data_IF_964284063019
#
_entry.id   IF_964284063019
#
_cell.length_a   1.000
_cell.length_b   1.000
_cell.length_c   1.000
_cell.angle_alpha   90.00
_cell.angle_beta   90.00
_cell.angle_gamma   90.00
#
_symmetry.space_group_name_H-M   'P 1'
#
loop_
_entity.id
_entity.type
_entity.pdbx_description
1 polymer ?
#
# COMPACT_ATOMS: atom_id res chain seq x y z
N UNK A 1 8.53 0.30 41.81
CA UNK A 1 9.51 -0.51 40.71
C UNK A 1 8.48 -0.62 39.31
N UNK A 2 10.14 0.28 38.59
CA UNK A 2 9.37 0.11 36.91
C UNK A 2 10.04 -1.00 36.07
N UNK A 3 9.28 -2.46 35.69
CA UNK A 3 9.67 -3.56 34.77
C UNK A 3 9.87 -2.81 33.13
N UNK A 4 10.88 -3.20 33.23
CA UNK A 4 11.81 -2.73 31.90
C UNK A 4 11.97 -4.22 30.62
N UNK A 5 10.83 -4.21 29.75
CA UNK A 5 10.21 -4.93 28.92
C UNK A 5 11.30 -5.27 27.56
N UNK A 6 11.86 -5.93 27.31
CA UNK A 6 12.41 -5.89 26.02
C UNK A 6 11.59 -5.93 24.41
N UNK A 7 11.67 -4.71 24.34
CA UNK A 7 10.51 -4.72 22.87
C UNK A 7 11.73 -4.96 21.36
N UNK A 8 11.13 -6.46 21.31
CA UNK A 8 11.27 -6.88 19.70
C UNK A 8 11.25 -5.63 18.76
N UNK A 9 11.75 -4.96 18.18
CA UNK A 9 11.93 -3.57 17.01
C UNK A 9 12.46 -3.96 15.74
N UNK A 10 11.92 -5.80 15.28
CA UNK A 10 11.78 -6.54 14.31
C UNK A 10 10.50 -6.89 13.67
N UNK A 11 9.41 -7.37 14.85
CA UNK A 11 8.58 -7.18 14.37
C UNK A 11 7.51 -6.81 14.07
N UNK A 12 6.86 -7.19 12.78
CA UNK A 12 6.42 -5.92 12.16
C UNK A 12 7.20 -4.87 10.74
N UNK A 13 8.22 -5.00 11.09
CA UNK A 13 9.21 -4.62 10.09
C UNK A 13 8.55 -5.18 8.58
N UNK A 14 8.55 -4.04 7.75
CA UNK A 14 7.96 -4.45 6.53
C UNK A 14 9.29 -5.04 5.87
N UNK A 15 9.65 -5.95 4.78
CA UNK A 15 10.11 -6.92 4.12
C UNK A 15 10.68 -5.54 3.39
N UNK A 16 12.23 -5.46 3.50
CA UNK A 16 12.88 -4.36 2.93
C UNK A 16 14.47 -4.79 2.37
N UNK A 17 14.54 -4.96 1.51
CA UNK A 17 16.21 -5.27 0.59
C UNK A 17 16.86 -4.34 0.55
N UNK A 18 18.25 -3.84 1.29
CA UNK A 18 18.92 -2.69 0.82
C UNK A 18 18.05 -1.52 0.70
N UNK A 19 17.35 -1.25 1.07
CA UNK A 19 16.45 0.29 1.13
C UNK A 19 15.59 0.12 -0.30
N UNK A 20 15.17 -0.81 -0.63
CA UNK A 20 13.97 -1.09 -1.80
C UNK A 20 12.65 -2.04 -0.92
N UNK A 21 11.71 -1.67 -0.79
CA UNK A 21 10.36 -2.16 -0.28
C UNK A 21 10.15 -3.24 -1.18
N UNK A 22 9.68 -4.50 -0.86
CA UNK A 22 9.25 -5.84 -1.46
C UNK A 22 8.12 -5.14 -2.79
N UNK A 23 6.98 -4.12 -2.54
CA UNK A 23 6.51 -3.85 -3.84
C UNK A 23 7.13 -3.48 -5.02
N UNK A 24 8.67 -2.65 -4.59
CA UNK A 24 9.15 -2.17 -5.99
C UNK A 24 10.08 -3.14 -7.00
N UNK A 25 10.50 -4.20 -5.88
CA UNK A 25 10.62 -5.53 -6.46
C UNK A 25 9.72 -6.15 -7.32
N UNK A 26 8.92 -6.51 -6.82
CA UNK A 26 8.08 -6.99 -7.53
C UNK A 26 7.57 -6.63 -8.94
N UNK A 27 7.27 -4.69 -8.68
CA UNK A 27 7.52 -4.49 -10.31
C UNK A 27 8.77 -4.35 -11.22
N UNK A 28 9.41 -4.20 -10.14
CA UNK A 28 10.82 -3.97 -11.48
C UNK A 28 11.07 -6.06 -11.29
N UNK A 29 10.78 -7.00 -10.81
CA UNK A 29 10.68 -8.74 -11.52
C UNK A 29 9.84 -8.67 -12.80
N UNK A 30 8.59 -8.01 -12.54
CA UNK A 30 7.63 -8.33 -14.01
C UNK A 30 8.26 -7.03 -15.02
N UNK A 31 8.91 -6.01 -14.40
CA UNK A 31 9.26 -5.57 -15.91
C UNK A 31 10.27 -5.84 -16.44
N UNK A 32 11.29 -6.69 -15.95
CA UNK A 32 12.38 -7.45 -16.32
C UNK A 32 11.58 -8.62 -17.33
N UNK A 33 10.63 -9.15 -16.89
CA UNK A 33 10.50 -10.45 -17.65
C UNK A 33 9.60 -9.29 -18.70
N UNK A 34 8.87 -9.03 -18.86
CA UNK A 34 8.05 -7.91 -19.71
C UNK A 34 9.33 -7.54 -20.76
N UNK A 35 10.39 -6.89 -20.64
CA UNK A 35 11.43 -6.51 -21.20
C UNK A 35 12.07 -7.75 -22.31
N UNK A 36 12.38 -8.85 -21.45
CA UNK A 36 12.52 -10.20 -22.15
C UNK A 36 11.70 -10.87 -22.88
N UNK A 37 10.21 -10.44 -22.62
CA UNK A 37 9.45 -10.91 -23.74
C UNK A 37 9.44 -9.92 -25.06
N UNK A 38 9.59 -8.61 -24.71
CA UNK A 38 9.95 -7.39 -25.75
C UNK A 38 11.28 -7.71 -26.42
N UNK A 39 11.78 -8.01 -25.73
CA UNK A 39 13.27 -8.30 -26.89
C UNK A 39 13.06 -9.53 -27.37
N UNK A 40 12.36 -10.56 -26.81
CA UNK A 40 12.06 -12.05 -27.98
C UNK A 40 10.89 -11.83 -29.14
N UNK A 41 10.33 -11.12 -28.75
CA UNK A 41 9.40 -10.57 -30.04
C UNK A 41 9.75 -9.44 -30.92
N UNK A 42 10.96 -8.77 -30.35
CA UNK A 42 11.61 -8.20 -31.20
C UNK A 42 12.51 -8.62 -32.54
N UNK A 43 12.91 -9.45 -31.89
CA UNK A 43 14.18 -10.56 -32.25
C UNK A 43 13.73 -11.40 -33.50
N UNK A 44 12.64 -11.94 -33.12
CA UNK A 44 11.86 -12.92 -33.90
C UNK A 44 11.59 -12.64 -35.14
N UNK A 45 11.36 -11.01 -35.12
CA UNK A 45 10.81 -9.77 -36.07
C UNK A 45 11.65 -9.79 -37.43
N UNK A 46 12.79 -10.26 -36.68
CA UNK A 46 14.09 -10.23 -37.70
C UNK A 46 15.03 -8.74 -37.69
N UNK A 47 14.74 -8.03 -36.47
CA UNK A 47 15.60 -6.84 -36.15
C UNK A 47 16.94 -7.54 -35.92
N UNK A 48 17.75 -6.18 -36.51
CA UNK A 48 19.46 -6.62 -35.93
C UNK A 48 19.83 -6.36 -34.11
N UNK A 49 20.51 -7.66 -34.13
CA UNK A 49 20.42 -7.53 -32.41
C UNK A 49 20.97 -6.54 -31.72
N UNK A 50 21.66 -5.82 -33.26
CA UNK A 50 22.56 -4.83 -32.58
C UNK A 50 21.52 -3.48 -31.93
N UNK A 51 20.70 -3.23 -32.78
CA UNK A 51 19.73 -2.58 -33.00
C UNK A 51 18.67 -3.25 -31.26
N UNK A 52 18.29 -4.40 -31.36
CA UNK A 52 17.87 -4.90 -29.98
C UNK A 52 18.51 -4.45 -29.17
N UNK A 53 19.54 -4.62 -29.02
CA UNK A 53 20.79 -4.21 -27.68
C UNK A 53 20.81 -2.78 -27.07
N UNK A 54 20.90 -2.17 -28.01
CA UNK A 54 20.30 -0.68 -28.27
C UNK A 54 19.14 0.20 -27.99
N UNK A 55 18.38 -0.91 -27.79
CA UNK A 55 17.03 -0.43 -26.83
C UNK A 55 16.73 -1.34 -25.42
N UNK A 56 17.31 -2.91 -25.56
CA UNK A 56 17.17 -3.64 -24.14
C UNK A 56 17.90 -2.63 -23.08
N UNK A 57 19.20 -2.37 -23.53
CA UNK A 57 20.17 -2.12 -22.24
C UNK A 57 19.74 -0.70 -21.36
N UNK A 58 19.39 0.66 -22.46
CA UNK A 58 18.90 1.76 -22.03
C UNK A 58 17.50 1.05 -21.12
N UNK A 59 16.91 0.81 -21.73
CA UNK A 59 15.37 0.56 -21.05
C UNK A 59 15.35 -0.03 -19.53
N UNK A 60 16.38 -1.39 -19.55
CA UNK A 60 16.86 -2.20 -18.38
C UNK A 60 17.34 -1.09 -17.07
N UNK A 61 18.43 -0.33 -17.94
CA UNK A 61 18.79 0.48 -16.63
C UNK A 61 18.15 1.92 -16.29
N UNK A 62 16.96 2.13 -17.39
CA UNK A 62 16.25 2.98 -17.26
C UNK A 62 15.08 2.71 -16.53
N UNK A 63 14.92 1.34 -16.12
CA UNK A 63 13.15 0.51 -15.76
C UNK A 63 14.31 0.80 -13.95
N UNK A 64 15.20 0.17 -14.06
CA UNK A 64 15.86 0.52 -12.67
C UNK A 64 16.25 1.26 -12.21
N UNK A 65 16.72 2.44 -12.73
CA UNK A 65 16.99 3.95 -11.99
C UNK A 65 15.35 4.32 -11.26
N UNK A 66 14.62 4.16 -12.43
CA UNK A 66 12.79 4.69 -12.16
C UNK A 66 12.36 4.40 -10.78
N UNK A 67 12.56 2.58 -11.02
CA UNK A 67 11.99 1.85 -9.91
C UNK A 67 12.47 2.46 -8.68
N UNK A 68 13.49 2.40 -8.46
CA UNK A 68 14.37 3.15 -7.27
C UNK A 68 14.17 4.05 -6.73
N UNK A 69 13.83 5.53 -7.50
CA UNK A 69 13.37 6.63 -7.27
C UNK A 69 12.19 6.40 -6.86
N UNK A 70 11.19 5.24 -7.51
CA UNK A 70 9.90 5.39 -6.88
C UNK A 70 9.99 5.19 -5.38
N UNK A 71 10.93 4.03 -5.62
CA UNK A 71 10.82 3.01 -3.85
C UNK A 71 11.32 4.35 -2.79
N UNK A 72 12.33 4.85 -2.92
CA UNK A 72 12.90 6.22 -2.02
C UNK A 72 11.66 7.50 -1.93
N UNK A 73 11.27 7.62 -3.19
CA UNK A 73 9.85 8.82 -2.74
C UNK A 73 8.88 8.60 -2.33
N UNK A 74 8.29 7.36 -2.48
CA UNK A 74 6.74 7.01 -2.16
C UNK A 74 6.71 5.72 -0.56
N UNK A 75 7.88 5.00 -0.56
CA UNK A 75 8.17 4.01 0.48
C UNK A 75 7.26 2.76 0.29
N UNK A 76 6.53 2.34 1.33
CA UNK A 76 5.68 0.81 1.02
C UNK A 76 4.14 1.21 0.92
N UNK A 77 4.07 2.06 1.29
CA UNK A 77 2.18 2.60 1.26
C UNK A 77 2.29 3.43 0.43
N UNK A 78 3.08 4.30 0.03
CA UNK A 78 3.02 5.53 -1.04
C UNK A 78 2.38 5.51 -2.04
N UNK A 79 2.69 4.16 -2.77
CA UNK A 79 1.65 4.20 -3.73
C UNK A 79 0.41 3.69 -4.04
N UNK A 80 0.07 2.92 -2.72
CA UNK A 80 -1.60 2.33 -2.49
C UNK A 80 -2.02 3.69 -1.97
N UNK A 81 -1.47 4.86 -0.97
CA UNK A 81 -2.09 5.93 -0.47
C UNK A 81 -2.10 6.83 -1.97
N UNK A 82 -1.50 6.96 -2.69
CA UNK A 82 -1.55 8.24 -3.90
C UNK A 82 -2.77 7.60 -4.64
N UNK A 83 -3.11 6.46 -4.98
CA UNK A 83 -4.16 5.24 -5.69
C UNK A 83 -5.66 5.64 -4.85
N UNK A 84 -5.56 5.10 -3.41
CA UNK A 84 -6.64 5.82 -2.55
C UNK A 84 -7.17 6.99 -2.83
N UNK A 85 -5.68 8.26 -2.96
CA UNK A 85 -6.12 9.55 -2.81
C UNK A 85 -7.09 9.58 -4.36
N UNK A 86 -7.04 8.91 -5.22
CA UNK A 86 -7.54 9.20 -6.66
C UNK A 86 -8.94 8.56 -6.38
N UNK A 87 -9.50 8.30 -5.74
CA UNK A 87 -11.23 7.37 -5.33
C UNK A 87 -11.96 8.51 -3.83
N UNK A 88 -11.19 9.35 -3.94
CA UNK A 88 -11.75 10.18 -3.10
C UNK A 88 -12.50 11.18 -3.29
N UNK A 89 -14.12 11.43 -2.96
CA UNK A 89 -14.76 12.92 -3.60
C UNK A 89 -13.64 14.05 -3.14
N UNK A 90 -14.24 14.82 -4.16
CA UNK A 90 -13.31 16.28 -4.33
C UNK A 90 -13.24 17.06 -2.81
N UNK A 91 -15.08 16.59 -2.39
CA UNK A 91 -15.05 17.36 -0.99
C UNK A 91 -16.46 16.46 -0.33
N UNK A 92 -16.05 16.65 1.21
CA UNK A 92 -16.80 15.79 2.03
C UNK A 92 -17.17 16.79 2.56
N UNK A 93 -19.08 17.05 2.28
CA UNK A 93 -20.04 18.15 3.06
C UNK A 93 -20.75 17.57 3.95
N UNK A 94 -20.73 17.85 5.09
CA UNK A 94 -21.79 17.40 5.76
C UNK A 94 -22.41 18.57 6.29
N UNK A 95 -23.77 18.27 6.07
CA UNK A 95 -24.81 19.53 5.65
C UNK A 95 -25.27 19.30 7.42
N UNK A 96 -25.08 18.07 8.44
CA UNK A 96 -25.99 18.52 9.36
C UNK A 96 -25.08 17.14 10.62
N UNK A 97 -25.41 18.16 11.49
CA UNK A 97 -24.72 17.06 12.95
C UNK A 97 -25.44 15.90 13.18
N UNK A 98 -26.99 16.06 13.09
CA UNK A 98 -27.91 15.11 14.09
C UNK A 98 -27.40 13.57 13.30
N UNK A 99 -26.33 13.64 12.60
CA UNK A 99 -26.06 12.10 12.31
C UNK A 99 -25.32 11.26 13.19
N UNK A 100 -24.24 12.29 13.79
CA UNK A 100 -23.20 12.11 14.50
C UNK A 100 -23.99 12.06 16.24
N UNK A 101 -24.92 13.16 16.50
CA UNK A 101 -25.36 13.03 17.74
C UNK A 101 -26.45 11.73 17.71
N UNK A 102 -27.51 11.45 17.20
CA UNK A 102 -28.18 10.68 17.26
C UNK A 102 -27.36 8.95 17.33
N UNK A 103 -25.94 8.83 16.54
CA UNK A 103 -25.06 7.65 17.18
C UNK A 103 -25.37 7.33 18.63
N UNK A 104 -24.52 8.78 19.03
CA UNK A 104 -24.45 8.53 20.83
C UNK A 104 -25.74 8.39 21.40
N UNK A 105 -26.81 8.65 20.90
CA UNK A 105 -28.29 8.38 21.79
C UNK A 105 -28.51 7.02 21.86
N UNK A 106 -28.37 6.57 20.40
CA UNK A 106 -28.89 4.75 20.42
C UNK A 106 -27.93 3.99 21.29
N UNK A 107 -26.88 4.58 21.57
CA UNK A 107 -25.60 4.05 21.51
C UNK A 107 -25.48 3.83 23.49
N UNK A 108 -25.83 5.18 23.60
CA UNK A 108 -26.65 5.43 25.30
C UNK A 108 -27.92 4.57 25.50
N UNK A 109 -29.20 4.61 24.95
CA UNK A 109 -30.09 3.68 25.06
C UNK A 109 -29.72 1.76 25.07
N UNK A 110 -28.80 1.84 23.90
CA UNK A 110 -28.67 0.41 24.09
C UNK A 110 -27.97 -0.14 25.32
N UNK A 111 -27.16 0.67 25.90
CA UNK A 111 -26.20 0.77 27.46
C UNK A 111 -27.23 0.52 28.39
N UNK A 112 -28.15 1.51 28.48
CA UNK A 112 -29.28 1.75 29.58
C UNK A 112 -30.19 0.47 29.78
N UNK A 113 -30.67 0.02 28.76
CA UNK A 113 -31.35 -1.32 28.12
C UNK A 113 -30.24 -2.22 28.48
N UNK A 114 -29.46 -2.82 28.40
CA UNK A 114 -28.15 -3.82 28.97
C UNK A 114 -28.49 -3.83 30.64
N UNK A 115 -28.17 -2.34 30.89
CA UNK A 115 -27.73 -2.97 32.44
C UNK A 115 -29.28 -2.74 33.13
N UNK A 116 -30.22 -2.69 32.55
CA UNK A 116 -31.82 -2.91 33.17
C UNK A 116 -32.15 -4.69 33.33
N UNK A 117 -31.74 -4.85 32.19
CA UNK A 117 -32.19 -6.63 32.02
C UNK A 117 -30.69 -7.56 32.86
N UNK A 118 -29.72 -7.32 33.27
CA UNK A 118 -28.69 -7.02 33.64
C UNK A 118 -28.79 -7.30 35.32
N UNK A 119 -29.66 -6.26 35.91
CA UNK A 119 -30.21 -5.79 36.92
C UNK A 119 -31.36 -6.71 37.31
N UNK A 120 -32.72 -6.98 36.54
CA UNK A 120 -33.20 -8.03 36.64
C UNK A 120 -32.57 -9.43 36.99
N UNK A 121 -31.66 -9.61 36.12
CA UNK A 121 -30.47 -11.28 36.77
C UNK A 121 -29.77 -11.35 37.94
N UNK A 122 -29.54 -10.52 38.40
CA UNK A 122 -29.10 -10.31 39.94
C UNK A 122 -29.85 -10.26 41.43
N UNK A 123 -31.27 -10.42 40.93
CA UNK A 123 -32.60 -10.72 41.77
C UNK A 123 -33.36 -12.13 41.67
#
# INVERSE_FOLDING_TARGET
>A
MSTVYDINKGINRSIEFKGIRAQYIAYLAVSLVALLLLFAIIYVIGINIYACLGIVIPSGAGLFIVVQRLSKKYGEHGLVKRAAQRKLPPFIQSRSRNIFIQLSEKDYEKGQTTRRNIAHLQN
#
